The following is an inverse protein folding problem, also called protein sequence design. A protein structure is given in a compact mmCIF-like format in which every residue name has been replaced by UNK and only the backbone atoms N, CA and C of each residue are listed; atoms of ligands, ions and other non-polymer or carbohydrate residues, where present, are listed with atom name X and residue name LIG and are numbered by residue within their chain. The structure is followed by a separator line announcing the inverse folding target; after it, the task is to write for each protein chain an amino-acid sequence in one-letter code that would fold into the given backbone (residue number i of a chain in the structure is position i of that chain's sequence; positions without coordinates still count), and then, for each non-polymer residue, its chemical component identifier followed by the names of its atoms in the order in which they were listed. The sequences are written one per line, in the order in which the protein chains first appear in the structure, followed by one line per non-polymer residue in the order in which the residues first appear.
data_IF_397269140009
#
_entry.id   IF_397269140009
#
_cell.length_a   1.000
_cell.length_b   1.000
_cell.length_c   1.000
_cell.angle_alpha   90.00
_cell.angle_beta   90.00
_cell.angle_gamma   90.00
#
_symmetry.space_group_name_H-M   'P 1'
#
loop_
_entity.id
_entity.type
_entity.pdbx_description
1 polymer ?
#
# COMPACT_ATOMS: atom_id res chain seq x y z
N UNK A 1 -10.03 14.53 1.71
CA UNK A 1 -9.06 14.14 0.85
C UNK A 1 -8.56 12.51 1.34
N UNK A 2 -8.35 11.85 -0.06
CA UNK A 2 -7.91 10.61 0.42
C UNK A 2 -6.25 10.44 0.19
N UNK A 3 -5.31 10.66 0.53
CA UNK A 3 -4.06 10.04 0.18
C UNK A 3 -3.69 8.37 0.36
N UNK A 4 -2.85 8.05 -0.36
CA UNK A 4 -2.24 6.78 -0.21
C UNK A 4 -1.04 6.46 -0.83
N UNK A 5 -0.29 5.56 0.35
CA UNK A 5 1.08 6.01 0.57
C UNK A 5 1.34 4.20 0.26
N UNK A 6 2.14 3.61 -0.61
CA UNK A 6 2.87 2.39 -0.85
C UNK A 6 3.48 1.96 0.10
N UNK A 7 3.53 1.28 1.02
CA UNK A 7 4.45 1.09 2.33
C UNK A 7 5.32 -0.41 1.79
N UNK A 8 5.04 -0.95 0.82
CA UNK A 8 5.53 -2.51 1.02
C UNK A 8 5.17 -3.18 -0.19
N UNK A 9 5.87 -3.71 -1.24
CA UNK A 9 5.36 -4.82 -2.50
C UNK A 9 6.62 -6.15 -2.21
N UNK A 10 5.86 -6.83 -2.84
CA UNK A 10 6.49 -8.40 -3.13
C UNK A 10 5.80 -8.66 -4.71
N UNK A 11 6.44 -10.27 -4.92
CA UNK A 11 6.16 -10.74 -6.31
C UNK A 11 4.34 -10.15 -7.08
N UNK A 12 3.60 -10.42 -5.91
CA UNK A 12 2.26 -10.50 -6.24
C UNK A 12 1.51 -9.62 -4.99
N UNK A 13 2.13 -9.46 -4.15
CA UNK A 13 1.05 -8.60 -2.96
C UNK A 13 1.40 -7.15 -2.96
N UNK A 14 0.92 -6.32 -2.27
CA UNK A 14 1.12 -4.99 -2.40
C UNK A 14 0.34 -4.28 -0.85
N UNK A 15 0.91 -3.84 0.09
CA UNK A 15 0.83 -2.92 1.54
C UNK A 15 0.43 -1.92 1.13
N UNK A 16 -0.47 -1.06 1.08
CA UNK A 16 -0.86 0.57 1.36
C UNK A 16 -0.89 1.04 2.92
N UNK A 17 -0.88 1.86 2.99
CA UNK A 17 -1.68 3.21 4.18
C UNK A 17 -2.42 4.16 3.36
N UNK A 18 -3.75 4.10 4.02
CA UNK A 18 -4.72 5.11 3.54
C UNK A 18 -5.17 6.19 4.64
N UNK A 19 -5.11 7.28 4.53
CA UNK A 19 -5.26 8.31 5.53
C UNK A 19 -6.58 9.25 4.87
N UNK A 20 -7.61 9.28 5.21
CA UNK A 20 -8.86 10.27 4.95
C UNK A 20 -8.67 11.24 5.85
N UNK A 21 -8.56 12.73 4.77
CA UNK A 21 -8.86 14.10 5.83
C UNK A 21 -9.87 14.39 5.16
N UNK A 22 -10.52 14.93 6.61
CA UNK A 22 -11.84 15.74 6.68
C UNK A 22 -11.36 17.50 6.03
N UNK A 23 -11.93 17.63 5.02
CA UNK A 23 -11.65 18.63 3.69
C UNK A 23 -12.07 20.14 4.61
N UNK A 24 -12.78 20.02 5.15
CA UNK A 24 -13.48 21.75 6.04
C UNK A 24 -12.41 22.25 7.01
N UNK A 25 -11.80 21.07 7.93
CA UNK A 25 -11.26 21.55 9.22
C UNK A 25 -9.73 20.86 9.50
N UNK A 26 -9.32 19.96 8.39
CA UNK A 26 -8.13 19.18 8.12
C UNK A 26 -7.94 17.75 8.90
N UNK A 27 -8.79 17.67 9.82
CA UNK A 27 -8.31 16.57 10.79
C UNK A 27 -8.58 15.34 9.88
N UNK A 28 -7.94 14.17 10.28
CA UNK A 28 -7.69 13.18 10.57
C UNK A 28 -9.03 12.27 10.16
N UNK A 29 -9.67 12.03 9.92
CA UNK A 29 -10.72 10.92 10.35
C UNK A 29 -10.53 9.56 10.07
N UNK A 30 -9.95 9.18 9.39
CA UNK A 30 -9.75 7.68 9.39
C UNK A 30 -8.46 7.17 9.03
N UNK A 31 -7.89 6.39 9.13
CA UNK A 31 -7.10 5.52 8.60
C UNK A 31 -6.80 4.01 8.42
N UNK A 32 -6.62 3.46 7.57
CA UNK A 32 -6.45 2.27 6.88
C UNK A 32 -5.02 1.27 6.45
N UNK A 33 -4.45 0.42 7.20
CA UNK A 33 -3.53 -0.04 6.36
C UNK A 33 -4.67 -1.30 5.31
N UNK A 34 -3.81 -1.65 4.13
CA UNK A 34 -4.72 -2.68 3.50
C UNK A 34 -3.56 -3.78 2.52
N UNK A 35 -3.44 -5.17 2.86
CA UNK A 35 -2.71 -5.83 1.70
C UNK A 35 -3.36 -6.14 0.53
N UNK A 36 -3.01 -6.24 -0.42
CA UNK A 36 -4.29 -6.21 -1.87
C UNK A 36 -3.05 -7.65 -2.40
N UNK A 37 -3.81 -8.45 -2.99
CA UNK A 37 -3.63 -9.33 -3.75
C UNK A 37 -3.71 -8.81 -5.57
N UNK A 38 -2.41 -9.50 -6.31
CA UNK A 38 -2.67 -9.06 -7.74
C UNK A 38 -3.38 -11.16 -8.13
N UNK A 39 -4.19 -10.95 -8.69
CA UNK A 39 -4.92 -12.11 -9.55
C UNK A 39 -5.19 -12.02 -11.03
N UNK A 40 -5.37 -13.15 -11.20
CA UNK A 40 -5.44 -13.62 -12.84
C UNK A 40 -6.91 -14.09 -12.87
N UNK A 41 -7.52 -13.22 -13.57
CA UNK A 41 -9.26 -13.23 -13.42
C UNK A 41 -9.71 -14.61 -14.30
N UNK A 42 -8.64 -15.17 -14.75
CA UNK A 42 -9.14 -16.00 -15.95
C UNK A 42 -9.17 -17.73 -14.76
N UNK A 43 -7.77 -17.29 -14.22
CA UNK A 43 -7.50 -18.44 -13.37
C UNK A 43 -7.82 -18.74 -11.77
N UNK A 44 -8.55 -16.86 -11.42
CA UNK A 44 -9.09 -16.67 -10.20
C UNK A 44 -8.02 -16.97 -9.16
N UNK A 45 -6.27 -17.19 -9.84
CA UNK A 45 -5.16 -17.87 -8.78
C UNK A 45 -4.74 -16.38 -8.70
N UNK A 46 -4.13 -16.57 -7.55
CA UNK A 46 -2.67 -15.17 -7.09
C UNK A 46 -1.69 -15.39 -8.40
N UNK A 47 -0.89 -14.24 -9.20
CA UNK A 47 -0.32 -14.27 -10.32
C UNK A 47 0.78 -13.22 -9.93
N UNK A 48 1.97 -13.35 -10.03
CA UNK A 48 2.85 -12.61 -9.88
C UNK A 48 2.63 -10.75 -10.91
N UNK A 49 2.76 -9.97 -10.59
CA UNK A 49 2.79 -8.26 -11.21
C UNK A 49 3.38 -8.81 -12.66
N UNK A 50 2.89 -8.28 -13.89
CA UNK A 50 4.16 -7.85 -14.81
C UNK A 50 5.43 -6.97 -14.29
N UNK A 51 5.92 -7.61 -15.09
CA UNK A 51 7.85 -6.83 -14.22
C UNK A 51 7.75 -5.73 -14.28
N UNK A 52 7.46 -5.27 -15.61
CA UNK A 52 7.23 -3.67 -15.47
C UNK A 52 6.50 -3.04 -14.67
N UNK A 53 5.19 -3.23 -13.91
CA UNK A 53 4.80 -3.55 -12.81
C UNK A 53 5.58 -3.40 -11.65
N UNK A 54 6.01 -4.55 -11.13
CA UNK A 54 6.80 -4.77 -10.35
C UNK A 54 7.95 -3.86 -9.95
N UNK A 55 8.57 -3.64 -10.99
CA UNK A 55 9.69 -2.28 -11.34
C UNK A 55 9.35 -1.41 -10.59
N UNK A 56 8.08 -0.60 -11.21
CA UNK A 56 7.31 0.45 -10.33
C UNK A 56 7.34 0.31 -8.90
N UNK A 57 6.47 -0.72 -8.70
CA UNK A 57 6.24 -0.68 -7.39
C UNK A 57 7.28 -0.59 -6.22
N UNK A 58 8.21 -1.23 -6.62
CA UNK A 58 9.20 -1.64 -5.81
C UNK A 58 10.31 0.15 -5.82
N UNK A 59 10.08 0.69 -7.08
CA UNK A 59 10.69 2.03 -7.21
C UNK A 59 9.80 3.15 -6.13
N UNK A 60 8.27 2.76 -5.86
CA UNK A 60 7.65 4.17 -5.21
C UNK A 60 7.65 3.82 -4.30
N UNK A 61 7.76 2.32 -3.39
CA UNK A 61 7.70 2.06 -2.11
C UNK A 61 9.10 2.51 -1.55
N UNK A 62 10.34 2.61 -2.07
CA UNK A 62 11.32 3.05 -1.81
C UNK A 62 11.58 4.60 -1.90
N UNK A 63 11.11 5.43 -2.71
CA UNK A 63 10.87 6.79 -2.23
C UNK A 63 10.59 7.37 -1.51
N UNK A 64 11.16 8.13 -1.03
CA UNK A 64 10.63 9.00 -0.24
C UNK A 64 9.08 9.80 0.16
N UNK A 65 8.26 9.00 0.84
CA UNK A 65 6.77 9.79 0.82
C UNK A 65 6.98 11.60 1.22
N UNK A 66 6.02 12.38 0.03
CA UNK A 66 6.52 13.75 0.86
C UNK A 66 5.85 14.41 1.78
N UNK A 67 4.94 13.58 2.69
CA UNK A 67 4.42 13.91 4.03
C UNK A 67 4.96 12.50 4.76
N UNK A 68 5.17 13.21 6.23
CA UNK A 68 5.27 12.01 7.46
C UNK A 68 4.01 11.13 7.57
N UNK A 69 4.49 10.21 8.07
CA UNK A 69 3.26 9.26 8.82
C UNK A 69 2.35 9.80 9.65
N UNK A 70 1.27 9.16 9.60
CA UNK A 70 0.31 9.74 10.67
C UNK A 70 0.40 9.59 12.39
N UNK A 71 0.71 10.62 13.29
CA UNK A 71 1.50 10.54 14.73
C UNK A 71 0.53 9.45 15.22
N UNK A 72 0.99 8.53 15.99
CA UNK A 72 0.95 7.15 16.44
C UNK A 72 0.69 5.91 15.54
N UNK A 73 0.85 6.17 14.05
CA UNK A 73 0.73 5.09 13.32
C UNK A 73 1.87 4.24 13.68
N UNK A 74 1.55 2.69 13.29
CA UNK A 74 2.53 1.59 14.01
C UNK A 74 1.83 0.43 12.96
N UNK A 75 2.58 -0.16 12.32
CA UNK A 75 2.45 -1.16 11.16
C UNK A 75 1.60 -2.40 12.08
N UNK A 76 0.55 -2.85 10.93
CA UNK A 76 -0.03 -3.57 12.21
C UNK A 76 -0.19 -4.76 10.95
N UNK A 77 0.05 -4.80 9.91
CA UNK A 77 0.07 -6.20 8.89
C UNK A 77 1.74 -6.53 8.62
N UNK A 78 1.51 -7.51 9.06
CA UNK A 78 3.16 -7.91 8.29
C UNK A 78 3.53 -8.30 7.09
N UNK A 79 4.95 -7.87 7.11
CA UNK A 79 5.65 -8.95 5.69
C UNK A 79 5.22 -10.22 5.89
N UNK A 80 4.28 -11.18 5.22
CA UNK A 80 3.95 -12.41 5.33
C UNK A 80 5.61 -12.97 4.11
N UNK A 81 6.10 -13.23 5.28
CA UNK A 81 7.20 -14.16 4.83
C UNK A 81 7.03 -14.44 2.91
N UNK A 82 8.40 -14.30 2.41
CA UNK A 82 8.36 -15.02 1.50
C UNK A 82 8.33 -16.35 1.23
N UNK A 83 6.97 -17.26 0.74
CA UNK A 83 7.00 -18.39 0.86
C UNK A 83 6.93 -18.94 -0.54
#
# INVERSE_FOLDING_TARGET
MLQVRLLESDNKRLLCLMELTQPRDGYLAATMEQLSLHVDLNTRRATPFPDALAARLARTVVEPAEHPLPKGYRRLLPRQGAR
#
